data_IF_791214465841
#
_entry.id   IF_791214465841
#
_cell.length_a   1.000
_cell.length_b   1.000
_cell.length_c   1.000
_cell.angle_alpha   90.00
_cell.angle_beta   90.00
_cell.angle_gamma   90.00
#
_symmetry.space_group_name_H-M   'P 1'
#
loop_
_entity.id
_entity.type
_entity.pdbx_description
1 polymer ?
#
# COMPACT_ATOMS: atom_id res chain seq x y z
N UNK A 1 -10.59 17.50 -34.40
CA UNK A 1 -10.72 17.62 -33.25
C UNK A 1 -11.54 16.61 -32.80
N UNK A 2 -11.44 15.59 -31.92
CA UNK A 2 -11.59 14.49 -31.40
C UNK A 2 -11.47 13.66 -29.91
N UNK A 3 -12.86 14.04 -29.30
CA UNK A 3 -12.59 13.64 -27.46
C UNK A 3 -12.63 12.79 -27.31
N UNK A 4 -12.21 11.80 -26.19
CA UNK A 4 -12.33 9.83 -26.04
C UNK A 4 -12.18 10.04 -24.93
N UNK A 5 -12.90 9.72 -23.82
CA UNK A 5 -12.95 9.05 -22.49
C UNK A 5 -12.29 7.76 -22.85
N UNK A 6 -11.28 7.62 -21.80
CA UNK A 6 -10.17 6.63 -21.98
C UNK A 6 -9.48 5.60 -19.58
N UNK A 7 -8.85 4.94 -20.55
CA UNK A 7 -8.43 4.23 -19.21
C UNK A 7 -9.61 3.54 -18.36
N UNK A 8 -8.87 4.46 -16.46
CA UNK A 8 -9.61 3.52 -15.56
C UNK A 8 -11.12 4.04 -15.34
N UNK A 9 -11.47 5.15 -16.01
CA UNK A 9 -13.10 5.08 -16.27
C UNK A 9 -13.95 4.46 -17.10
N UNK A 10 -13.28 4.34 -18.15
CA UNK A 10 -14.10 3.41 -18.87
C UNK A 10 -14.32 1.85 -18.55
N UNK A 11 -12.91 1.47 -18.47
CA UNK A 11 -12.74 0.09 -17.17
C UNK A 11 -13.76 -0.21 -16.17
N UNK A 12 -13.74 0.88 -15.23
CA UNK A 12 -14.12 0.81 -14.24
C UNK A 12 -15.98 0.96 -14.38
N UNK A 13 -16.21 1.23 -15.67
CA UNK A 13 -18.08 1.22 -15.83
C UNK A 13 -18.21 -0.14 -16.16
N UNK A 14 -17.53 -0.29 -17.66
CA UNK A 14 -17.53 -2.05 -17.67
C UNK A 14 -17.75 -2.96 -16.73
N UNK A 15 -16.58 -3.12 -15.54
CA UNK A 15 -16.93 -3.52 -14.58
C UNK A 15 -17.91 -3.04 -13.51
N UNK A 16 -18.54 -2.75 -13.81
CA UNK A 16 -19.90 -2.26 -12.81
C UNK A 16 -19.29 -1.08 -11.69
N UNK A 17 -18.32 -0.82 -11.30
CA UNK A 17 -17.90 0.25 -10.37
C UNK A 17 -17.89 1.64 -10.50
N UNK A 18 -17.72 2.26 -9.49
CA UNK A 18 -17.93 3.46 -9.62
C UNK A 18 -16.93 4.22 -9.99
N UNK A 19 -16.97 5.43 -11.31
CA UNK A 19 -15.71 5.70 -11.89
C UNK A 19 -15.41 7.17 -11.34
N UNK A 20 -14.37 7.40 -10.26
CA UNK A 20 -14.34 8.33 -9.22
C UNK A 20 -13.46 9.79 -10.29
N UNK A 21 -12.47 9.36 -11.48
CA UNK A 21 -11.46 10.09 -12.20
C UNK A 21 -12.05 9.82 -13.74
N UNK A 22 -11.97 10.94 -14.51
CA UNK A 22 -12.43 11.43 -15.68
C UNK A 22 -11.42 11.50 -16.44
N UNK A 23 -10.36 10.74 -17.15
CA UNK A 23 -9.27 11.37 -18.49
C UNK A 23 -9.68 10.98 -19.56
N UNK A 24 -9.85 12.17 -20.03
CA UNK A 24 -9.73 12.27 -21.60
C UNK A 24 -8.64 12.35 -22.74
N UNK A 25 -8.72 11.87 -23.62
CA UNK A 25 -8.10 11.95 -24.74
C UNK A 25 -8.51 12.50 -25.79
N UNK A 26 -7.39 13.76 -26.45
CA UNK A 26 -7.78 14.58 -27.91
C UNK A 26 -7.24 14.47 -28.58
N UNK A 27 -7.52 13.85 -29.57
CA UNK A 27 -6.83 13.48 -31.10
C UNK A 27 -6.63 14.31 -32.25
N UNK A 28 -6.14 14.77 -32.85
CA UNK A 28 -6.09 16.11 -33.94
C UNK A 28 -6.09 17.81 -33.22
N UNK A 29 -5.37 17.57 -32.56
CA UNK A 29 -5.48 19.05 -31.73
C UNK A 29 -3.50 19.57 -31.26
N UNK A 30 -3.61 20.63 -31.03
CA UNK A 30 -2.23 21.07 -30.99
C UNK A 30 -2.14 21.82 -29.27
N UNK A 31 -1.14 21.56 -28.63
CA UNK A 31 -1.48 22.67 -27.37
C UNK A 31 -2.18 23.93 -27.57
N UNK A 32 -1.60 24.71 -28.78
CA UNK A 32 -1.80 26.56 -29.02
C UNK A 32 -3.24 26.15 -29.00
N UNK A 33 -4.17 25.18 -30.04
CA UNK A 33 -5.70 25.19 -30.26
C UNK A 33 -6.65 24.97 -28.50
N UNK A 34 -6.04 23.92 -27.78
CA UNK A 34 -6.60 24.03 -26.69
C UNK A 34 -6.52 25.06 -25.73
N UNK A 35 -5.04 26.02 -25.42
CA UNK A 35 -5.45 26.87 -25.13
C UNK A 35 -5.95 27.90 -25.71
N UNK A 36 -6.39 27.98 -27.01
CA UNK A 36 -7.26 29.07 -27.10
C UNK A 36 -8.96 28.86 -26.86
N UNK A 37 -8.60 27.40 -27.13
CA UNK A 37 -10.41 26.88 -26.06
C UNK A 37 -10.12 27.24 -25.04
N UNK A 38 -9.36 27.69 -24.07
CA UNK A 38 -9.92 28.20 -23.34
C UNK A 38 -9.19 27.12 -22.02
N UNK A 39 -8.41 25.76 -22.35
CA UNK A 39 -8.16 24.84 -21.75
C UNK A 39 -6.88 25.48 -20.40
N UNK A 40 -6.80 25.21 -19.65
CA UNK A 40 -5.34 25.55 -18.76
C UNK A 40 -4.66 24.42 -18.72
N UNK A 41 -3.36 24.43 -19.26
CA UNK A 41 -2.17 23.41 -19.22
C UNK A 41 -1.59 23.12 -17.80
N UNK A 42 -1.38 22.13 -17.05
CA UNK A 42 -1.04 21.64 -15.70
C UNK A 42 0.40 20.49 -16.22
N UNK A 43 1.24 20.68 -15.86
CA UNK A 43 2.28 19.75 -16.17
C UNK A 43 3.50 20.69 -17.27
N UNK A 44 5.30 20.68 -16.77
CA UNK A 44 6.08 21.07 -17.88
C UNK A 44 6.28 20.35 -18.53
N UNK A 45 6.18 18.77 -18.32
CA UNK A 45 7.15 17.46 -19.14
C UNK A 45 5.53 16.81 -20.13
N UNK A 46 4.15 17.03 -19.96
CA UNK A 46 3.11 16.09 -21.03
C UNK A 46 2.62 17.57 -21.06
N UNK A 47 1.47 17.84 -22.29
CA UNK A 47 0.54 18.29 -22.67
C UNK A 47 -0.43 18.04 -22.06
N UNK A 48 -1.29 17.77 -20.70
CA UNK A 48 -2.27 17.99 -20.03
C UNK A 48 -2.57 19.30 -19.69
N UNK A 49 -4.19 19.36 -19.78
CA UNK A 49 -4.98 20.65 -19.57
C UNK A 49 -6.64 20.11 -18.62
N UNK A 50 -6.43 21.65 -18.02
CA UNK A 50 -7.77 21.04 -17.48
C UNK A 50 -8.89 21.61 -18.14
N UNK A 51 -10.30 20.92 -18.46
CA UNK A 51 -11.19 22.06 -18.90
C UNK A 51 -11.87 22.71 -17.80
N UNK A 52 -11.98 24.03 -18.48
CA UNK A 52 -12.34 25.57 -17.81
C UNK A 52 -13.58 25.24 -16.91
N UNK A 53 -14.52 24.40 -16.99
CA UNK A 53 -15.74 24.57 -16.76
C UNK A 53 -15.70 23.38 -15.78
N UNK A 54 -15.31 22.07 -16.28
CA UNK A 54 -15.89 20.77 -15.08
C UNK A 54 -14.16 20.80 -14.07
N UNK A 55 -12.98 20.95 -14.72
CA UNK A 55 -11.76 20.87 -14.13
C UNK A 55 -11.50 19.60 -14.69
N UNK A 56 -12.15 18.48 -15.48
CA UNK A 56 -11.56 16.95 -16.16
C UNK A 56 -10.33 17.43 -16.40
N UNK A 57 -9.49 16.11 -16.41
CA UNK A 57 -7.78 16.28 -17.39
C UNK A 57 -8.39 15.33 -18.94
N UNK A 58 -7.57 16.41 -19.55
CA UNK A 58 -7.49 16.26 -21.43
C UNK A 58 -6.29 16.21 -21.41
N UNK A 59 -5.80 14.98 -21.78
CA UNK A 59 -4.12 15.17 -22.12
C UNK A 59 -4.34 15.00 -24.11
N UNK A 60 -3.13 15.49 -24.68
CA UNK A 60 -2.95 14.90 -26.54
C UNK A 60 -2.46 13.68 -26.50
N UNK A 61 -3.27 13.18 -27.79
CA UNK A 61 -2.67 12.07 -27.77
C UNK A 61 -1.24 12.20 -28.20
N UNK A 62 -1.01 10.75 -27.66
CA UNK A 62 1.19 11.15 -27.86
C UNK A 62 1.31 9.56 -28.01
N UNK A 63 2.51 9.63 -28.10
CA UNK A 63 3.82 8.62 -28.73
C UNK A 63 4.71 8.63 -27.71
N UNK A 64 5.37 7.52 -26.56
CA UNK A 64 6.13 7.54 -25.74
C UNK A 64 7.53 6.80 -26.80
N UNK A 65 8.68 7.02 -26.26
CA UNK A 65 9.92 6.33 -26.67
C UNK A 65 10.78 6.63 -25.80
N UNK A 66 11.26 5.53 -25.43
CA UNK A 66 12.62 5.13 -24.26
C UNK A 66 13.91 5.44 -24.95
N UNK A 67 14.53 6.80 -24.54
CA UNK A 67 16.03 7.27 -25.31
C UNK A 67 17.15 7.27 -24.09
N UNK A 68 16.75 6.48 -22.63
CA UNK A 68 17.74 6.58 -21.85
C UNK A 68 16.97 6.13 -20.75
N UNK A 69 17.88 5.53 -19.52
CA UNK A 69 17.45 5.19 -18.53
C UNK A 69 17.05 6.26 -17.23
N UNK A 70 15.99 5.50 -16.62
CA UNK A 70 14.82 6.26 -16.02
C UNK A 70 14.03 7.56 -16.43
N UNK A 71 13.35 8.13 -15.47
CA UNK A 71 12.53 8.87 -15.79
C UNK A 71 12.50 10.02 -16.94
N UNK A 72 13.92 11.04 -17.04
CA UNK A 72 14.26 11.89 -17.94
C UNK A 72 14.45 10.87 -19.63
N UNK A 73 14.71 9.48 -19.24
CA UNK A 73 14.65 8.94 -20.45
C UNK A 73 13.74 8.50 -21.40
N UNK A 74 12.74 9.29 -21.61
CA UNK A 74 11.63 9.01 -22.46
C UNK A 74 11.59 10.31 -23.62
N UNK A 75 11.46 10.42 -24.73
CA UNK A 75 10.82 11.46 -25.46
C UNK A 75 9.12 11.04 -25.67
N UNK A 76 8.64 12.37 -25.55
CA UNK A 76 7.23 12.17 -25.73
C UNK A 76 7.07 13.04 -27.41
N UNK A 77 6.40 12.44 -28.20
CA UNK A 77 6.04 13.15 -29.19
C UNK A 77 4.63 13.18 -29.30
N UNK A 78 4.16 14.57 -29.40
CA UNK A 78 2.08 14.65 -29.68
C UNK A 78 2.45 15.94 -30.71
N UNK A 79 1.70 15.22 -32.10
CA UNK A 79 1.31 15.96 -32.75
C UNK A 79 0.13 15.86 -33.21
N UNK A 80 -0.91 16.51 -33.69
CA UNK A 80 -2.20 16.35 -34.04
C UNK A 80 -2.45 15.02 -34.93
N UNK A 81 -1.22 14.61 -35.53
CA UNK A 81 -0.96 13.35 -36.49
C UNK A 81 -1.21 11.93 -35.84
N UNK A 82 -0.84 12.28 -34.69
CA UNK A 82 -1.48 10.70 -33.43
C UNK A 82 -2.53 10.24 -33.39
N UNK A 83 -2.23 9.28 -33.52
CA UNK A 83 -3.81 8.12 -33.57
C UNK A 83 -4.41 7.69 -32.77
N UNK A 84 -5.76 7.44 -31.80
CA UNK A 84 -5.70 6.79 -30.35
C UNK A 84 -4.93 5.63 -30.52
N UNK A 85 -5.31 4.83 -31.70
CA UNK A 85 -4.72 3.34 -31.84
C UNK A 85 -3.55 3.88 -30.74
N UNK A 86 -2.35 4.40 -31.56
CA UNK A 86 -1.17 4.79 -31.06
C UNK A 86 -0.85 5.04 -29.86
N UNK A 87 -1.77 6.34 -29.14
CA UNK A 87 -2.17 6.86 -27.80
C UNK A 87 -2.35 5.47 -26.78
N UNK A 88 -3.60 4.57 -27.58
CA UNK A 88 -4.02 3.44 -26.23
C UNK A 88 -2.69 2.23 -26.12
N UNK A 89 -2.07 2.24 -27.08
CA UNK A 89 -1.00 0.95 -27.87
C UNK A 89 0.19 1.35 -26.54
N UNK A 90 0.59 2.66 -26.19
CA UNK A 90 1.60 2.72 -24.92
C UNK A 90 0.68 2.46 -23.53
N UNK A 91 -0.25 2.01 -23.53
CA UNK A 91 -0.84 1.99 -22.19
C UNK A 91 -0.38 0.86 -21.38
N UNK A 92 -0.52 0.58 -20.25
CA UNK A 92 -0.09 -0.42 -18.89
C UNK A 92 -0.60 -2.30 -19.82
N UNK A 93 -1.87 -1.35 -20.00
CA UNK A 93 -2.83 -2.82 -19.79
C UNK A 93 -4.34 -2.80 -20.69
N UNK A 94 -4.39 -4.00 -21.42
CA UNK A 94 -5.34 -4.14 -22.58
C UNK A 94 -6.80 -3.68 -21.73
N UNK A 95 -6.86 -3.57 -20.31
CA UNK A 95 -7.97 -3.33 -19.91
C UNK A 95 -8.45 -1.75 -19.23
N UNK A 96 -7.02 -1.13 -19.43
CA UNK A 96 -7.16 0.49 -19.77
C UNK A 96 -6.96 1.15 -20.87
N UNK A 97 -6.65 0.08 -21.78
CA UNK A 97 -6.52 0.34 -23.19
C UNK A 97 -8.16 0.86 -24.04
N UNK A 98 -9.24 0.97 -23.40
CA UNK A 98 -10.09 1.00 -24.31
C UNK A 98 -10.53 2.63 -23.86
N UNK A 99 -11.36 2.98 -24.82
CA UNK A 99 -11.67 4.37 -25.40
C UNK A 99 -13.02 4.24 -25.49
N UNK A 100 -14.07 5.55 -25.00
CA UNK A 100 -15.38 5.82 -25.57
C UNK A 100 -15.42 7.03 -26.46
N UNK A 101 -16.16 7.23 -27.09
CA UNK A 101 -16.58 8.49 -27.80
C UNK A 101 -17.38 8.91 -27.45
N UNK A 102 -18.00 10.32 -27.78
CA UNK A 102 -19.17 10.99 -27.60
C UNK A 102 -20.36 10.00 -27.72
N UNK A 103 -20.49 9.25 -28.64
CA UNK A 103 -21.74 8.52 -28.99
C UNK A 103 -21.70 7.85 -28.10
N UNK A 104 -20.78 7.29 -27.21
CA UNK A 104 -21.13 6.14 -26.44
C UNK A 104 -20.26 4.74 -26.78
N UNK A 105 -20.10 4.63 -28.42
CA UNK A 105 -19.29 3.92 -29.22
C UNK A 105 -18.02 3.39 -28.41
N UNK A 106 -17.57 2.14 -28.45
CA UNK A 106 -16.47 1.38 -27.50
C UNK A 106 -15.27 1.19 -28.54
N UNK A 107 -14.28 1.75 -28.56
CA UNK A 107 -13.04 1.56 -29.27
C UNK A 107 -12.08 0.91 -28.27
N UNK A 108 -11.77 -0.53 -28.71
CA UNK A 108 -10.78 -0.87 -28.08
C UNK A 108 -10.22 -1.92 -29.57
N UNK A 109 -8.81 -1.29 -29.85
CA UNK A 109 -8.15 -2.51 -30.83
C UNK A 109 -7.42 -2.98 -30.03
N UNK A 110 -6.82 -3.58 -29.00
CA UNK A 110 -6.10 -4.30 -28.29
C UNK A 110 -6.96 -5.17 -27.68
N UNK A 111 -8.31 -5.44 -27.53
CA UNK A 111 -8.70 -6.64 -27.17
C UNK A 111 -9.26 -6.69 -25.58
N UNK A 112 -9.34 -5.27 -25.09
CA UNK A 112 -9.51 -5.29 -23.46
C UNK A 112 -10.87 -5.60 -22.93
N UNK A 113 -11.96 -5.04 -23.62
CA UNK A 113 -13.35 -6.05 -23.30
C UNK A 113 -13.20 -7.28 -23.29
N UNK A 114 -12.59 -8.20 -23.88
CA UNK A 114 -12.15 -9.33 -23.93
C UNK A 114 -11.63 -9.88 -22.09
N UNK A 115 -10.75 -9.00 -22.16
CA UNK A 115 -9.98 -9.34 -21.02
C UNK A 115 -10.66 -9.03 -19.69
N UNK A 116 -11.25 -8.01 -19.81
CA UNK A 116 -12.59 -7.95 -18.67
C UNK A 116 -13.49 -9.11 -18.47
N UNK A 117 -13.92 -9.47 -19.38
CA UNK A 117 -14.79 -11.02 -19.50
C UNK A 117 -14.04 -12.12 -18.84
N UNK A 118 -12.70 -12.01 -19.57
CA UNK A 118 -11.89 -13.20 -19.03
C UNK A 118 -11.06 -12.92 -17.89
N UNK A 119 -11.47 -12.10 -17.03
CA UNK A 119 -10.78 -11.56 -15.91
C UNK A 119 -8.72 -11.71 -15.89
N UNK A 120 -8.70 -11.00 -17.01
CA UNK A 120 -7.25 -11.23 -17.47
C UNK A 120 -6.35 -9.66 -17.82
N UNK A 121 -5.21 -10.08 -16.80
CA UNK A 121 -4.16 -8.84 -16.70
C UNK A 121 -3.61 -8.87 -17.75
N UNK A 122 -3.57 -8.34 -18.95
CA UNK A 122 -2.66 -8.21 -19.95
C UNK A 122 -2.20 -7.06 -20.64
N UNK A 123 -0.66 -7.16 -20.66
CA UNK A 123 -0.18 -6.08 -21.46
C UNK A 123 -0.33 -6.06 -23.06
N UNK A 124 -0.67 -4.59 -23.22
CA UNK A 124 -1.02 -3.88 -24.37
C UNK A 124 -0.05 -4.44 -25.76
N UNK A 125 1.35 -3.77 -25.68
CA UNK A 125 1.65 -4.27 -26.47
C UNK A 125 3.50 -4.56 -26.43
N UNK A 126 4.90 -4.49 -26.91
CA UNK A 126 6.05 -4.53 -26.74
C UNK A 126 6.50 -3.76 -25.41
N UNK A 127 6.09 -2.28 -25.84
CA UNK A 127 6.16 -0.95 -26.10
C UNK A 127 6.00 -1.04 -23.87
N UNK A 128 5.18 -2.30 -23.09
CA UNK A 128 5.26 -2.17 -21.63
C UNK A 128 6.78 -2.32 -21.23
N UNK A 129 7.61 -3.15 -21.71
CA UNK A 129 9.13 -2.78 -21.17
C UNK A 129 9.62 -1.41 -21.18
N UNK A 130 9.56 -0.39 -21.54
CA UNK A 130 9.72 0.88 -22.09
C UNK A 130 9.89 1.82 -20.54
N UNK A 131 8.38 1.52 -19.53
CA UNK A 131 8.25 1.86 -18.30
C UNK A 131 8.55 1.03 -16.89
N UNK A 132 9.82 0.59 -16.36
CA UNK A 132 9.95 -0.50 -15.36
C UNK A 132 8.83 -0.10 -14.29
N UNK A 133 8.03 1.13 -14.10
CA UNK A 133 7.31 1.17 -12.98
C UNK A 133 5.91 0.36 -13.32
N UNK A 134 5.36 0.09 -14.24
CA UNK A 134 4.45 -1.09 -15.22
C UNK A 134 4.40 -2.36 -14.33
N UNK A 135 5.58 -2.66 -14.32
CA UNK A 135 5.65 -3.62 -13.05
C UNK A 135 4.56 -3.37 -11.58
N UNK A 136 5.11 -2.70 -10.98
CA UNK A 136 4.66 -2.43 -9.64
C UNK A 136 2.73 -2.26 -10.30
N UNK A 137 2.39 -1.35 -11.30
CA UNK A 137 1.14 -1.10 -11.77
C UNK A 137 0.30 -2.36 -11.91
N UNK A 138 1.07 -3.31 -12.74
CA UNK A 138 0.09 -4.50 -12.65
C UNK A 138 0.02 -5.15 -11.42
N UNK A 139 1.17 -5.51 -10.80
CA UNK A 139 1.26 -5.68 -9.35
C UNK A 139 -0.14 -5.39 -8.42
N UNK A 140 -0.17 -3.66 -8.36
CA UNK A 140 -1.02 -2.85 -7.63
C UNK A 140 -2.66 -3.51 -8.69
N UNK A 141 -2.55 -3.67 -9.60
CA UNK A 141 -4.16 -3.66 -10.44
C UNK A 141 -4.56 -5.28 -9.97
N UNK A 142 -3.49 -6.32 -10.06
CA UNK A 142 -3.75 -7.71 -9.29
C UNK A 142 -4.30 -7.41 -8.07
N UNK A 143 -3.70 -6.90 -7.22
CA UNK A 143 -4.39 -6.58 -5.43
C UNK A 143 -5.50 -5.85 -5.61
N UNK A 144 -5.47 -5.13 -6.51
CA UNK A 144 -7.19 -4.74 -6.46
C UNK A 144 -8.40 -5.33 -7.37
N UNK A 145 -7.60 -5.93 -8.00
CA UNK A 145 -9.20 -6.55 -9.18
C UNK A 145 -8.91 -8.17 -8.96
N UNK A 146 -8.01 -9.31 -7.84
CA UNK A 146 -8.44 -9.85 -7.43
C UNK A 146 -9.64 -10.67 -6.66
N UNK A 147 -10.54 -9.65 -5.85
CA UNK A 147 -11.70 -10.33 -5.37
C UNK A 147 -12.39 -10.65 -6.82
N UNK A 148 -12.61 -9.80 -8.11
CA UNK A 148 -13.13 -10.10 -8.82
C UNK A 148 -12.96 -11.16 -9.49
N UNK A 149 -11.29 -11.86 -9.35
CA UNK A 149 -11.23 -13.07 -9.83
C UNK A 149 -10.17 -13.10 -10.99
N UNK A 150 -9.64 -11.66 -10.71
CA UNK A 150 -8.74 -11.10 -12.16
C UNK A 150 -7.29 -12.26 -12.11
N UNK A 151 -6.30 -12.33 -13.15
CA UNK A 151 -5.17 -12.76 -12.67
C UNK A 151 -4.37 -12.19 -13.83
N UNK A 152 -3.13 -12.22 -13.45
CA UNK A 152 -1.98 -11.99 -14.95
C UNK A 152 -2.00 -12.84 -15.87
N UNK A 153 -1.79 -12.31 -16.75
CA UNK A 153 -1.36 -13.29 -18.11
C UNK A 153 -0.20 -13.63 -18.20
N UNK A 154 0.34 -14.99 -18.25
CA UNK A 154 1.45 -15.37 -18.24
C UNK A 154 2.56 -14.57 -19.16
N UNK A 155 2.30 -14.01 -20.22
CA UNK A 155 3.13 -13.41 -21.37
C UNK A 155 3.43 -12.06 -20.75
N UNK A 156 2.85 -11.48 -20.07
CA UNK A 156 2.58 -10.29 -18.78
C UNK A 156 3.58 -10.81 -18.17
N UNK A 157 3.45 -11.45 -16.84
CA UNK A 157 4.67 -11.93 -15.90
C UNK A 157 6.01 -12.30 -16.73
N UNK A 158 6.14 -12.72 -17.85
CA UNK A 158 7.52 -13.01 -18.22
C UNK A 158 7.88 -11.44 -19.18
N UNK A 159 6.88 -10.52 -19.67
CA UNK A 159 7.81 -9.29 -19.81
C UNK A 159 8.14 -8.48 -18.26
N UNK A 160 7.51 -8.77 -17.63
CA UNK A 160 7.70 -7.86 -15.86
C UNK A 160 9.32 -8.91 -15.78
N UNK A 161 8.83 -9.81 -15.60
CA UNK A 161 10.21 -10.47 -14.75
C UNK A 161 11.85 -10.44 -16.09
N UNK A 162 11.81 -9.72 -17.12
CA UNK A 162 12.31 -9.51 -18.68
C UNK A 162 13.09 -8.23 -17.77
N UNK A 163 11.73 -7.26 -17.23
CA UNK A 163 12.17 -5.56 -16.79
C UNK A 163 13.12 -5.99 -15.32
N UNK A 164 12.56 -7.06 -14.36
CA UNK A 164 13.25 -6.96 -13.31
C UNK A 164 14.82 -7.45 -13.80
N UNK A 165 14.89 -8.64 -14.25
CA UNK A 165 16.59 -8.81 -14.88
C UNK A 165 17.46 -7.84 -15.57
N UNK A 166 16.62 -6.56 -16.40
CA UNK A 166 17.67 -5.67 -16.58
C UNK A 166 18.07 -4.64 -15.86
N UNK A 167 17.46 -4.95 -14.67
CA UNK A 167 18.06 -3.85 -13.59
C UNK A 167 17.53 -2.70 -13.43
N UNK A 168 16.90 -2.00 -14.17
CA UNK A 168 15.72 -0.86 -14.31
C UNK A 168 14.85 -0.60 -13.23
N UNK A 169 14.52 -1.45 -12.43
CA UNK A 169 13.49 -1.42 -11.53
C UNK A 169 14.47 -1.00 -10.45
N UNK A 170 15.86 -0.33 -10.15
CA UNK A 170 16.77 0.05 -9.34
C UNK A 170 17.15 1.27 -9.52
N UNK A 171 16.33 2.32 -10.87
CA UNK A 171 16.16 3.41 -11.29
C UNK A 171 15.17 4.04 -11.79
N UNK A 172 14.19 3.48 -10.78
CA UNK A 172 12.47 4.07 -10.48
C UNK A 172 13.06 4.99 -9.33
N UNK A 173 11.91 6.64 -9.11
CA UNK A 173 12.44 7.26 -8.50
C UNK A 173 11.11 6.64 -7.59
N UNK A 174 11.99 7.29 -5.81
CA UNK A 174 11.21 6.89 -4.79
C UNK A 174 10.09 6.58 -4.80
N UNK A 175 9.42 8.07 -4.78
CA UNK A 175 8.23 8.64 -4.65
C UNK A 175 7.04 8.02 -5.62
N UNK A 176 7.13 7.32 -7.18
CA UNK A 176 6.75 6.81 -8.21
C UNK A 176 6.37 5.33 -7.55
N UNK A 177 7.35 4.88 -7.22
CA UNK A 177 7.48 3.39 -5.92
C UNK A 177 6.55 3.57 -4.84
N UNK A 178 6.67 4.32 -3.90
CA UNK A 178 5.81 4.74 -3.04
C UNK A 178 4.80 5.00 -3.21
N UNK A 179 3.47 5.74 -4.45
CA UNK A 179 2.59 5.81 -4.63
C UNK A 179 1.69 4.86 -5.52
N UNK A 180 2.80 3.43 -5.71
CA UNK A 180 1.98 2.25 -6.22
C UNK A 180 2.24 1.57 -5.10
N UNK A 181 2.70 0.92 -4.01
CA UNK A 181 3.04 0.39 -3.14
C UNK A 181 1.59 1.01 -1.93
N UNK A 182 1.31 2.39 -1.38
CA UNK A 182 0.48 3.12 -0.89
C UNK A 182 -1.33 2.41 -1.60
N UNK A 183 -1.54 2.53 -2.65
CA UNK A 183 -2.34 2.21 -3.55
C UNK A 183 -2.46 0.36 -3.67
N UNK A 184 -1.37 -0.47 -3.54
CA UNK A 184 -1.61 -1.51 -3.60
C UNK A 184 -2.11 -1.34 -1.77
N UNK A 185 -1.30 -1.19 -0.67
CA UNK A 185 -1.67 -1.13 0.40
C UNK A 185 -3.17 -0.76 0.92
N UNK A 186 -3.85 -0.09 -0.37
CA UNK A 186 -5.08 0.72 -0.21
C UNK A 186 -6.01 -0.30 -1.12
N UNK A 187 -5.43 -1.52 -1.58
CA UNK A 187 -6.43 -2.22 -2.27
C UNK A 187 -7.26 -3.45 -1.66
N UNK A 188 -8.28 -4.51 -1.46
CA UNK A 188 -9.20 -5.23 -0.89
C UNK A 188 -8.01 -6.69 -0.98
N UNK A 189 -7.25 -6.89 -1.79
CA UNK A 189 -6.13 -8.36 -1.20
C UNK A 189 -4.62 -7.61 -1.52
N UNK A 190 -4.32 -6.96 -0.55
CA UNK A 190 -2.91 -6.94 -0.65
C UNK A 190 -1.86 -7.68 -1.03
N UNK A 191 -2.11 -8.96 -0.65
CA UNK A 191 -1.33 -10.01 -0.72
C UNK A 191 -0.77 -10.46 -2.34
N UNK A 192 -1.97 -9.68 -3.26
CA UNK A 192 -1.77 -10.44 -4.55
C UNK A 192 -0.19 -9.34 -5.25
N UNK A 193 -0.38 -8.44 -4.59
CA UNK A 193 1.31 -7.18 -4.64
C UNK A 193 1.96 -8.12 -4.62
N UNK A 194 2.22 -8.65 -2.97
CA UNK A 194 3.85 -9.49 -2.75
C UNK A 194 3.59 -10.55 -3.73
N UNK A 195 2.42 -11.28 -4.15
CA UNK A 195 2.56 -13.01 -4.81
C UNK A 195 2.97 -12.40 -6.75
N UNK A 196 2.47 -11.18 -6.81
CA UNK A 196 3.07 -10.86 -8.20
C UNK A 196 4.23 -10.24 -8.43
N UNK A 197 4.54 -9.60 -7.55
CA UNK A 197 6.38 -9.20 -7.44
C UNK A 197 7.01 -10.07 -7.32
N UNK A 198 6.37 -11.27 -6.75
CA UNK A 198 7.47 -12.57 -5.74
C UNK A 198 7.39 -13.51 -7.56
N UNK A 199 6.58 -13.81 -8.11
CA UNK A 199 6.90 -14.59 -9.26
C UNK A 199 7.18 -13.56 -10.48
N UNK A 200 7.50 -12.99 -10.46
CA UNK A 200 8.49 -12.42 -11.78
C UNK A 200 9.71 -12.01 -11.10
N UNK A 201 10.00 -12.10 -9.66
CA UNK A 201 11.69 -11.94 -9.17
C UNK A 201 11.63 -10.25 -8.83
N UNK A 202 10.30 -9.48 -8.74
CA UNK A 202 10.31 -7.88 -8.19
C UNK A 202 10.41 -8.01 -6.76
N UNK A 203 10.22 -8.52 -6.29
CA UNK A 203 10.23 -8.37 -4.77
C UNK A 203 11.33 -8.39 -4.00
N UNK A 204 12.66 -9.70 -4.56
CA UNK A 204 13.88 -9.48 -4.14
C UNK A 204 14.28 -8.59 -4.30
N UNK A 205 14.17 -7.82 -5.61
CA UNK A 205 15.16 -6.10 -5.76
C UNK A 205 14.39 -5.25 -5.63
N UNK A 206 12.93 -4.82 -4.98
CA UNK A 206 12.53 -3.77 -4.69
C UNK A 206 12.68 -4.06 -2.97
N UNK A 207 12.10 -5.32 -2.09
CA UNK A 207 11.83 -5.29 -1.04
C UNK A 207 12.70 -6.71 -0.90
N UNK A 208 13.91 -6.78 -0.41
CA UNK A 208 14.68 -8.24 -0.23
C UNK A 208 13.98 -8.70 1.07
N UNK A 209 13.69 -7.30 2.11
CA UNK A 209 13.43 -7.79 3.56
C UNK A 209 11.95 -8.75 3.50
N UNK A 210 11.07 -8.41 2.75
CA UNK A 210 9.97 -9.45 2.63
C UNK A 210 10.58 -10.53 2.05
N UNK A 211 11.33 -10.47 0.90
CA UNK A 211 11.35 -12.13 -0.16
C UNK A 211 11.94 -12.96 1.12
N UNK A 212 13.12 -12.53 1.79
CA UNK A 212 13.48 -13.33 3.08
C UNK A 212 13.19 -13.82 3.84
N UNK A 213 11.48 -13.41 3.87
CA UNK A 213 10.51 -13.84 4.77
C UNK A 213 9.87 -15.30 4.52
N UNK A 214 9.73 -15.82 3.51
CA UNK A 214 9.47 -16.63 2.32
C UNK A 214 10.31 -18.06 2.69
N UNK A 215 10.08 -19.44 3.53
CA UNK A 215 10.81 -20.28 3.41
C UNK A 215 11.37 -20.28 5.10
N UNK A 216 10.67 -19.08 5.69
CA UNK A 216 11.36 -19.03 6.89
C UNK A 216 10.30 -19.90 8.38
N UNK A 217 10.35 -21.02 8.94
CA UNK A 217 9.35 -21.55 9.28
C UNK A 217 9.49 -21.26 10.81
N UNK A 218 8.14 -21.13 11.61
CA UNK A 218 7.69 -20.22 12.94
C UNK A 218 6.77 -21.78 13.14
N UNK A 219 7.07 -20.84 14.69
CA UNK A 219 6.47 -22.46 15.86
C UNK A 219 4.91 -22.91 15.15
N UNK A 220 4.89 -24.15 14.90
CA UNK A 220 3.11 -24.56 13.90
C UNK A 220 2.29 -24.32 15.44
N UNK A 221 2.47 -24.65 16.96
CA UNK A 221 1.47 -24.31 17.97
C UNK A 221 0.63 -22.71 17.80
N UNK A 222 1.39 -21.72 17.37
CA UNK A 222 1.00 -20.37 16.99
C UNK A 222 0.92 -19.75 15.78
N UNK A 223 1.59 -20.86 14.65
CA UNK A 223 1.33 -20.16 13.36
C UNK A 223 1.32 -21.99 12.13
N UNK A 224 -0.15 -22.45 11.84
CA UNK A 224 -0.62 -23.32 11.64
C UNK A 224 0.51 -23.70 10.00
N UNK A 225 0.45 -22.51 9.49
CA UNK A 225 0.54 -22.17 8.60
C UNK A 225 1.85 -21.98 8.31
N UNK A 226 3.19 -22.16 9.04
CA UNK A 226 4.15 -22.70 9.64
C UNK A 226 5.20 -21.57 8.91
N UNK A 227 5.10 -20.90 7.44
CA UNK A 227 5.69 -20.24 6.83
C UNK A 227 5.46 -18.74 7.17
N UNK A 228 6.53 -17.98 7.42
CA UNK A 228 6.86 -16.92 7.34
C UNK A 228 6.11 -15.67 6.75
N UNK A 229 6.49 -16.13 5.28
CA UNK A 229 5.95 -15.36 4.14
C UNK A 229 4.60 -15.53 4.01
N UNK A 230 4.08 -17.06 4.28
CA UNK A 230 2.94 -16.95 4.24
C UNK A 230 1.54 -16.71 5.03
N UNK A 231 2.45 -16.63 6.43
CA UNK A 231 1.58 -15.84 7.28
C UNK A 231 1.46 -14.44 6.87
N UNK A 232 2.66 -13.83 6.35
CA UNK A 232 2.56 -12.15 5.79
C UNK A 232 1.13 -12.07 5.14
N UNK A 233 1.05 -13.02 4.35
CA UNK A 233 0.50 -12.76 2.76
C UNK A 233 -1.23 -12.65 3.50
N UNK A 234 -1.42 -13.82 4.83
CA UNK A 234 -2.70 -14.06 4.99
C UNK A 234 -2.99 -12.77 6.12
N UNK A 235 -1.95 -12.05 7.04
CA UNK A 235 -2.13 -10.89 7.65
C UNK A 235 -2.57 -9.44 6.58
N UNK A 236 -1.82 -9.35 6.25
CA UNK A 236 -2.20 -8.39 4.98
C UNK A 236 -3.91 -8.56 4.18
N UNK A 237 -4.14 -9.23 3.82
CA UNK A 237 -5.35 -9.07 3.56
C UNK A 237 -6.50 -9.19 4.47
N UNK A 238 -6.13 -9.85 5.82
CA UNK A 238 -6.81 -9.45 7.36
C UNK A 238 -6.55 -7.99 7.75
N UNK A 239 -5.44 -7.56 7.45
CA UNK A 239 -5.26 -6.16 7.86
C UNK A 239 -6.05 -5.48 7.07
N UNK A 240 -6.43 -5.40 5.37
CA UNK A 240 -7.27 -4.72 4.38
C UNK A 240 -8.70 -5.06 4.80
N UNK A 241 -9.43 -6.00 5.05
CA UNK A 241 -10.43 -6.18 5.62
C UNK A 241 -11.28 -5.44 7.14
N UNK A 242 -10.31 -5.65 7.99
CA UNK A 242 -10.05 -5.04 9.16
C UNK A 242 -10.23 -3.47 8.90
N UNK A 243 -9.39 -3.30 8.41
CA UNK A 243 -9.22 -1.37 8.03
C UNK A 243 -9.72 -0.64 7.15
N UNK A 244 -10.78 -1.72 6.22
CA UNK A 244 -11.21 -1.49 5.05
C UNK A 244 -10.14 -0.22 4.42
N UNK A 245 -9.50 -1.17 3.62
CA UNK A 245 -8.33 -0.45 3.04
C UNK A 245 -7.69 0.97 3.72
N UNK A 246 -7.26 0.51 4.68
CA UNK A 246 -6.81 1.69 5.61
C UNK A 246 -5.02 1.66 5.05
N UNK A 247 -4.61 1.76 3.96
CA UNK A 247 -3.10 1.66 3.83
C UNK A 247 -2.09 2.15 5.01
N UNK A 248 -2.02 2.88 5.84
CA UNK A 248 -1.22 2.98 6.60
C UNK A 248 -1.60 1.62 7.72
N UNK A 249 -2.75 1.08 7.83
CA UNK A 249 -2.51 -0.13 8.85
C UNK A 249 -1.89 -1.17 8.08
N UNK A 250 -2.00 -1.29 7.00
CA UNK A 250 -1.80 -2.74 5.56
C UNK A 250 0.15 -2.59 5.60
N UNK A 251 0.14 -1.15 5.77
CA UNK A 251 1.61 -1.26 5.24
C UNK A 251 2.30 -1.36 6.59
N UNK A 252 1.56 -1.12 8.06
CA UNK A 252 2.58 -1.48 9.04
C UNK A 252 2.65 -2.69 9.56
N UNK A 253 1.45 -3.70 8.42
CA UNK A 253 1.48 -4.92 9.00
C UNK A 253 2.70 -5.69 7.72
N UNK A 254 2.54 -5.17 6.35
CA UNK A 254 3.81 -5.38 5.87
C UNK A 254 4.83 -5.53 5.90
N UNK A 255 5.26 -4.57 7.72
CA UNK A 255 6.68 -4.72 7.87
C UNK A 255 7.04 -5.23 9.08
N UNK A 256 5.67 -5.49 9.93
CA UNK A 256 5.73 -5.79 11.15
C UNK A 256 7.10 -7.32 11.39
N UNK A 257 7.21 -7.89 10.58
CA UNK A 257 7.98 -9.46 11.22
C UNK A 257 8.92 -9.62 10.65
N UNK A 258 9.34 -8.60 9.57
CA UNK A 258 10.67 -7.94 8.84
C UNK A 258 11.93 -9.23 9.76
N UNK A 259 12.10 -8.70 10.77
CA UNK A 259 13.36 -9.13 11.45
C UNK A 259 13.13 -10.80 11.27
N UNK A 260 12.23 -11.50 11.32
CA UNK A 260 12.21 -12.71 11.24
C UNK A 260 13.11 -13.13 10.05
N UNK A 261 13.67 -12.58 9.00
CA UNK A 261 14.30 -12.97 8.13
C UNK A 261 15.67 -12.90 8.49
N UNK A 262 16.33 -12.44 9.63
CA UNK A 262 17.40 -12.46 10.08
C UNK A 262 17.64 -13.42 11.17
N UNK A 263 17.14 -14.57 11.32
CA UNK A 263 17.33 -15.09 12.47
C UNK A 263 17.77 -16.53 11.42
N UNK A 264 19.20 -17.07 12.65
CA UNK A 264 19.98 -17.91 11.92
C UNK A 264 19.15 -19.50 11.67
N UNK A 265 19.44 -20.07 10.87
CA UNK A 265 18.58 -21.13 11.21
C UNK A 265 18.68 -22.00 12.09
N UNK A 266 19.57 -22.11 12.96
CA UNK A 266 19.83 -22.74 13.84
C UNK A 266 19.45 -22.31 14.83
N UNK A 267 18.77 -21.39 14.86
CA UNK A 267 17.25 -20.38 16.14
C UNK A 267 15.93 -20.76 15.75
N UNK A 268 15.95 -21.11 14.82
CA UNK A 268 14.37 -21.65 13.87
C UNK A 268 13.62 -22.42 15.05
N UNK A 269 12.57 -22.33 15.44
CA UNK A 269 11.57 -21.76 14.86
C UNK A 269 11.68 -20.29 15.78
N UNK A 270 11.88 -20.21 16.77
CA UNK A 270 11.55 -19.47 18.25
C UNK A 270 12.16 -17.78 17.41
N UNK A 271 12.95 -17.45 16.63
CA UNK A 271 12.90 -16.20 15.71
C UNK A 271 12.91 -14.67 17.96
N UNK A 272 13.79 -15.26 18.04
CA UNK A 272 14.07 -14.01 19.08
C UNK A 272 14.68 -13.07 18.99
N UNK A 273 13.92 -11.88 19.73
CA UNK A 273 14.42 -10.63 19.29
C UNK A 273 14.27 -10.18 17.94
N UNK A 274 13.28 -10.53 16.94
CA UNK A 274 13.10 -10.37 15.99
C UNK A 274 12.66 -9.09 15.45
N UNK A 275 11.86 -8.62 16.69
CA UNK A 275 10.90 -6.85 17.08
C UNK A 275 12.10 -5.65 17.11
N UNK A 276 13.58 -6.11 17.72
CA UNK A 276 14.62 -5.42 17.61
C UNK A 276 15.23 -5.32 16.44
N UNK A 277 15.30 -6.37 16.51
CA UNK A 277 16.34 -6.49 14.51
C UNK A 277 15.52 -6.29 13.35
N UNK A 278 13.87 -6.21 13.70
CA UNK A 278 13.20 -5.68 12.62
C UNK A 278 13.48 -4.33 12.66
N UNK A 279 13.50 -3.09 13.32
CA UNK A 279 13.84 -2.12 13.23
C UNK A 279 14.45 -1.08 12.48
N UNK A 280 15.85 -1.56 12.19
CA UNK A 280 16.78 -1.14 11.46
C UNK A 280 16.31 -1.26 9.41
N UNK A 281 15.22 -2.57 9.24
CA UNK A 281 14.80 -2.97 8.36
C UNK A 281 13.94 -2.09 8.11
N UNK A 282 12.83 -1.71 8.92
CA UNK A 282 11.53 -0.94 8.97
C UNK A 282 12.46 0.38 8.52
N UNK A 283 13.11 0.75 9.02
CA UNK A 283 13.83 2.13 8.79
C UNK A 283 14.85 1.97 7.44
N UNK A 284 14.84 1.55 7.07
CA UNK A 284 16.01 0.99 5.71
C UNK A 284 14.71 1.23 4.53
N UNK A 285 13.72 0.10 4.72
CA UNK A 285 12.94 0.14 3.45
C UNK A 285 11.96 1.77 4.18
N UNK A 286 11.62 2.25 4.77
CA UNK A 286 10.51 3.97 4.76
C UNK A 286 12.44 4.61 3.94
N UNK A 287 13.17 4.66 4.31
CA UNK A 287 14.13 5.58 3.97
C UNK A 287 14.01 4.97 2.08
N UNK A 288 14.34 4.19 1.63
CA UNK A 288 13.94 3.74 0.21
C UNK A 288 13.34 4.42 -0.47
N UNK A 289 11.81 4.07 -0.01
CA UNK A 289 10.82 4.60 -0.61
C UNK A 289 10.54 5.99 -0.29
N UNK A 290 11.22 7.01 0.50
CA UNK A 290 10.81 8.12 1.27
C UNK A 290 8.95 8.32 1.83
N UNK A 291 8.85 7.01 2.44
CA UNK A 291 8.19 6.83 2.97
C UNK A 291 7.42 7.93 4.21
N UNK A 292 6.23 8.54 4.01
CA UNK A 292 5.53 9.33 4.78
C UNK A 292 5.62 9.25 6.20
N UNK A 293 5.97 10.05 7.54
CA UNK A 293 6.47 9.82 8.60
C UNK A 293 5.44 9.26 9.74
N UNK A 294 4.05 9.41 8.89
CA UNK A 294 2.65 8.71 9.80
C UNK A 294 2.92 7.16 9.34
N UNK A 295 3.24 6.76 8.44
CA UNK A 295 3.42 5.20 8.11
C UNK A 295 4.39 4.70 8.56
N UNK A 296 5.51 5.46 8.47
CA UNK A 296 6.91 5.23 8.94
C UNK A 296 6.71 4.94 10.51
N UNK A 297 5.92 6.05 11.51
CA UNK A 297 6.05 5.73 12.38
C UNK A 297 5.16 4.58 13.29
N UNK A 298 3.81 4.55 12.83
CA UNK A 298 3.14 2.89 12.77
C UNK A 298 3.56 1.62 12.47
N UNK A 299 4.42 1.51 11.28
CA UNK A 299 5.40 0.60 11.36
C UNK A 299 6.14 0.04 12.21
N UNK A 300 6.85 1.45 12.79
CA UNK A 300 7.78 1.03 13.86
C UNK A 300 7.09 0.67 15.09
N UNK A 301 5.92 1.04 15.71
CA UNK A 301 5.23 0.85 16.77
C UNK A 301 4.74 -0.33 16.66
N UNK A 302 4.06 -0.78 15.76
CA UNK A 302 3.72 -2.62 15.11
C UNK A 302 5.00 -3.01 15.40
N UNK A 303 5.96 -3.18 14.70
CA UNK A 303 7.22 -4.11 14.77
C UNK A 303 7.72 -4.21 16.02
N UNK A 304 8.06 -2.91 16.49
CA UNK A 304 8.44 -3.20 18.19
C UNK A 304 7.75 -3.78 19.00
N UNK A 305 6.29 -3.84 19.25
CA UNK A 305 5.40 -4.01 20.25
C UNK A 305 4.16 -5.07 19.61
N UNK A 306 3.95 -5.41 18.70
CA UNK A 306 2.67 -6.46 18.36
C UNK A 306 2.90 -7.62 19.16
N UNK A 307 3.96 -8.32 19.70
CA UNK A 307 3.87 -9.48 20.85
C UNK A 307 3.72 -9.01 21.80
N UNK A 308 4.03 -7.65 22.80
CA UNK A 308 3.44 -7.40 24.20
C UNK A 308 2.23 -6.87 23.77
N UNK A 309 1.72 -6.55 22.53
CA UNK A 309 0.47 -5.95 22.55
C UNK A 309 -0.63 -7.63 22.78
N UNK A 310 0.15 -9.09 21.68
CA UNK A 310 -1.12 -10.03 21.87
C UNK A 310 -0.72 -10.42 23.79
N UNK A 311 -0.05 -10.24 24.33
CA UNK A 311 0.30 -10.56 26.16
C UNK A 311 -0.37 -9.52 26.61
N UNK A 312 -1.06 -8.39 26.05
CA UNK A 312 -1.85 -7.31 27.06
C UNK A 312 -2.22 -7.82 28.49
N UNK A 313 -3.08 -8.70 28.51
CA UNK A 313 -3.40 -9.17 29.37
C UNK A 313 -2.91 -9.52 30.30
N UNK A 314 -1.81 -10.51 30.14
CA UNK A 314 -0.79 -11.10 31.31
C UNK A 314 -0.27 -10.18 32.03
N UNK A 315 -0.29 -8.64 31.30
CA UNK A 315 1.24 -7.46 32.21
C UNK A 315 0.74 -6.69 33.03
N UNK A 316 1.42 -6.23 33.67
CA UNK A 316 1.20 -5.34 35.35
C UNK A 316 0.55 -3.94 34.48
N UNK A 317 -0.36 -3.24 35.19
CA UNK A 317 -0.88 -1.97 35.09
C UNK A 317 0.20 -0.92 34.60
N UNK A 318 1.24 -1.38 35.44
CA UNK A 318 2.79 -0.08 35.13
C UNK A 318 3.15 -0.82 33.74
N UNK A 319 3.18 -1.59 33.58
CA UNK A 319 4.21 -2.16 32.08
C UNK A 319 2.90 -1.48 30.96
N UNK A 320 1.52 -2.11 31.24
CA UNK A 320 0.05 -1.30 29.99
C UNK A 320 0.59 0.23 29.82
N UNK A 321 0.54 0.85 31.25
CA UNK A 321 0.88 2.13 30.87
C UNK A 321 1.85 2.59 29.97
N UNK A 322 3.32 1.89 30.56
CA UNK A 322 4.20 2.46 29.76
C UNK A 322 4.21 1.85 28.24
N UNK A 323 3.81 1.00 28.12
CA UNK A 323 2.98 0.68 26.55
C UNK A 323 2.60 1.89 26.20
N UNK A 324 1.31 2.15 26.46
CA UNK A 324 0.95 3.13 25.68
C UNK A 324 1.69 4.85 25.55
N UNK A 325 2.61 4.85 27.05
CA UNK A 325 3.22 6.11 26.90
C UNK A 325 4.24 6.20 25.42
N UNK A 326 4.79 4.79 25.35
CA UNK A 326 5.76 4.23 24.39
C UNK A 326 5.11 4.44 22.76
N UNK A 327 4.06 4.39 22.98
CA UNK A 327 2.84 4.40 21.73
C UNK A 327 2.82 5.58 21.46
N UNK A 328 3.03 6.55 22.13
CA UNK A 328 2.78 8.58 22.12
C UNK A 328 1.43 8.37 21.99
N UNK A 329 0.47 7.58 22.73
CA UNK A 329 -1.29 7.94 22.09
C UNK A 329 -1.34 9.14 23.34
N UNK A 330 -0.78 9.70 24.57
CA UNK A 330 -1.62 10.15 25.11
C UNK A 330 -1.57 11.86 24.36
N UNK A 331 -0.41 11.74 23.12
CA UNK A 331 0.13 13.18 22.41
C UNK A 331 -0.99 12.73 20.93
N UNK A 332 -0.99 11.35 20.70
CA UNK A 332 -1.17 11.14 19.11
C UNK A 332 -2.64 10.03 19.37
N UNK A 333 -3.85 10.41 19.77
CA UNK A 333 -4.67 9.46 20.50
C UNK A 333 -5.54 8.56 19.02
N UNK A 334 -5.52 8.83 17.91
CA UNK A 334 -5.17 8.44 17.17
C UNK A 334 -4.60 7.07 15.87
N UNK A 335 -3.38 7.36 16.69
CA UNK A 335 -2.04 5.82 16.54
C UNK A 335 -2.80 4.62 17.29
N UNK A 336 -3.55 5.11 18.45
CA UNK A 336 -3.90 3.27 18.90
C UNK A 336 -4.92 2.79 18.56
N UNK A 337 -6.05 3.01 17.80
CA UNK A 337 -6.91 2.21 16.87
C UNK A 337 -6.22 1.64 15.80
N UNK A 338 -5.66 1.81 15.03
CA UNK A 338 -4.41 1.64 13.72
C UNK A 338 -3.64 0.89 14.32
N UNK A 339 -2.91 1.58 15.90
CA UNK A 339 -1.86 0.04 16.32
C UNK A 339 -2.60 -1.34 16.63
N UNK A 340 -3.60 -0.61 17.26
CA UNK A 340 -4.42 -2.42 17.85
C UNK A 340 -5.30 -2.76 16.32
N UNK A 341 -5.32 -2.24 15.19
CA UNK A 341 -6.29 -3.39 14.30
C UNK A 341 -5.07 -3.77 13.67
N UNK A 342 -4.12 -3.40 13.33
CA UNK A 342 -2.58 -3.67 12.99
C UNK A 342 -2.02 -5.19 13.88
N UNK A 343 -2.04 -5.12 14.89
CA UNK A 343 -1.92 -6.59 15.56
C UNK A 343 -3.21 -7.49 16.07
N UNK A 344 -4.66 -7.03 15.80
CA UNK A 344 -5.22 -7.68 15.26
C UNK A 344 -5.32 -8.68 13.96
N UNK A 345 -5.24 -7.94 12.76
CA UNK A 345 -4.71 -8.66 11.54
C UNK A 345 -3.79 -9.66 11.38
N UNK A 346 -2.31 -9.48 12.18
CA UNK A 346 -1.13 -10.35 12.72
C UNK A 346 -1.96 -11.15 13.45
N UNK A 347 -2.85 -11.23 14.25
CA UNK A 347 -3.11 -12.28 15.07
C UNK A 347 -4.27 -13.12 14.41
N UNK A 348 -5.21 -12.59 13.80
CA UNK A 348 -6.09 -13.23 12.99
C UNK A 348 -5.77 -13.64 11.65
N UNK A 349 -4.77 -13.11 10.93
CA UNK A 349 -3.99 -13.77 9.77
C UNK A 349 -3.35 -15.22 9.74
N UNK A 350 -4.30 -16.04 10.48
CA UNK A 350 -3.59 -17.65 10.90
C UNK A 350 -4.16 -18.35 10.71
N UNK A 351 -3.71 -19.22 9.82
CA UNK A 351 -4.47 -20.35 9.31
C UNK A 351 -5.95 -20.90 10.05
N UNK A 352 -6.73 -20.86 10.45
CA UNK A 352 -7.81 -21.35 11.52
C UNK A 352 -8.36 -20.60 12.38
N UNK A 353 -7.84 -19.36 12.41
CA UNK A 353 -7.53 -18.35 13.33
C UNK A 353 -8.54 -17.02 12.89
N UNK A 354 -8.85 -16.86 11.71
CA UNK A 354 -9.87 -15.65 11.14
C UNK A 354 -10.52 -15.24 11.95
N UNK A 355 -11.55 -15.94 12.51
CA UNK A 355 -12.45 -15.16 13.39
C UNK A 355 -12.43 -15.18 14.95
N UNK A 356 -11.31 -15.29 15.10
CA UNK A 356 -10.97 -15.58 16.49
C UNK A 356 -10.98 -13.99 17.09
N UNK A 357 -11.98 -13.90 18.74
CA UNK A 357 -11.77 -12.87 19.40
C UNK A 357 -10.53 -12.27 19.68
N UNK A 358 -10.30 -11.09 19.66
CA UNK A 358 -8.81 -10.08 20.21
C UNK A 358 -9.40 -9.14 21.29
N UNK A 359 -9.36 -10.23 22.22
CA UNK A 359 -10.04 -8.85 23.56
C UNK A 359 -8.61 -8.41 24.01
N UNK A 360 -7.42 -8.74 23.53
CA UNK A 360 -5.99 -7.76 23.80
C UNK A 360 -5.92 -6.58 23.35
N UNK A 361 -7.06 -6.27 21.63
CA UNK A 361 -7.14 -4.46 21.86
C UNK A 361 -8.56 -3.50 22.92
N UNK A 362 -8.93 -4.60 22.96
CA UNK A 362 -10.11 -4.03 23.33
C UNK A 362 -9.99 -3.63 25.12
N UNK A 363 -8.76 -4.59 25.82
CA UNK A 363 -8.28 -4.08 26.93
C UNK A 363 -7.27 -3.14 26.23
N UNK A 364 -6.42 -2.96 25.53
CA UNK A 364 -5.48 -2.05 25.30
C UNK A 364 -6.55 -0.94 25.23
N UNK A 365 -7.73 -0.35 24.48
CA UNK A 365 -8.48 0.54 24.29
C UNK A 365 -8.64 1.18 25.20
N UNK A 366 -9.72 0.32 26.20
CA UNK A 366 -10.50 0.10 27.31
C UNK A 366 -8.91 0.64 28.54
N UNK A 367 -7.65 0.48 29.05
CA UNK A 367 -6.88 0.90 29.56
C UNK A 367 -6.18 2.46 28.93
N UNK A 368 -6.13 2.75 27.70
CA UNK A 368 -5.74 3.86 27.06
C UNK A 368 -7.30 4.83 27.73
N UNK A 369 -8.45 4.71 27.86
CA UNK A 369 -9.52 5.56 27.86
C UNK A 369 -9.80 5.61 29.10
N UNK A 370 -9.78 4.96 30.40
CA UNK A 370 -9.43 5.00 31.86
C UNK A 370 -8.44 5.90 32.05
N UNK A 371 -7.19 5.52 31.25
CA UNK A 371 -6.00 6.42 31.74
C UNK A 371 -5.84 7.48 31.40
N UNK A 372 -6.51 8.10 30.10
CA UNK A 372 -6.28 9.38 29.03
C UNK A 372 -7.06 10.75 29.73
N UNK A 373 -9.05 10.22 30.78
CA UNK A 373 -8.88 11.10 31.45
C UNK A 373 -9.01 11.41 32.79
N UNK A 374 -7.36 10.88 33.07
CA UNK A 374 -6.61 11.30 34.73
C UNK A 374 -5.98 12.82 33.90
N UNK A 375 -5.89 13.89 34.41
CA UNK A 375 -5.05 14.87 34.01
C UNK A 375 -4.78 15.10 35.70
N UNK A 376 -3.38 16.44 35.39
CA UNK A 376 -2.79 16.46 36.37
C UNK A 376 -3.42 17.45 37.30
N UNK A 377 -4.37 18.38 36.55
CA UNK A 377 -5.30 19.53 36.99
C UNK A 377 -6.58 18.80 38.18
N UNK A 378 -6.53 17.68 38.02
CA UNK A 378 -7.49 16.82 38.69
C UNK A 378 -7.06 15.97 40.15
N UNK A 379 -6.00 16.10 40.27
CA UNK A 379 -5.42 15.41 41.62
C UNK A 379 -4.60 16.67 42.07
N UNK A 380 -4.54 15.94 43.72
CA UNK A 380 -3.99 17.41 45.06
C UNK A 380 -2.47 17.21 44.25
N UNK A 381 -1.86 17.91 43.91
CA UNK A 381 -1.04 18.96 44.15
C UNK A 381 -0.47 19.77 44.67
N UNK A 382 -1.30 20.22 45.96
CA UNK A 382 -0.36 21.14 47.00
C UNK A 382 1.21 20.42 47.38
N UNK A 383 1.76 21.78 47.74
CA UNK A 383 3.09 21.12 47.71
C UNK A 383 3.99 20.63 47.11
N UNK A 384 3.50 20.38 45.51
CA UNK A 384 4.40 19.61 44.57
C UNK A 384 4.78 20.07 44.02
N UNK A 385 5.42 20.13 42.82
CA UNK A 385 6.02 20.70 41.98
C UNK A 385 6.87 19.48 40.85
N UNK A 386 6.86 19.90 39.50
CA UNK A 386 7.89 19.43 38.12
C UNK A 386 7.64 17.81 38.36
N UNK A 387 8.69 17.15 38.35
CA UNK A 387 8.96 15.74 38.19
C UNK A 387 7.84 15.05 39.26
N UNK A 388 7.48 15.57 40.79
CA UNK A 388 6.75 14.76 41.46
C UNK A 388 5.35 14.82 40.54
N UNK A 389 4.27 16.04 39.87
CA UNK A 389 3.03 16.01 39.49
C UNK A 389 3.17 14.54 38.38
N UNK A 390 3.85 14.52 37.24
CA UNK A 390 4.60 13.03 36.75
C UNK A 390 4.21 12.08 37.14
N UNK A 391 4.74 12.03 38.58
CA UNK A 391 4.70 10.68 39.05
C UNK A 391 3.91 10.50 40.18
N UNK A 392 3.10 11.26 40.44
CA UNK A 392 1.38 11.36 40.78
C UNK A 392 0.58 11.07 39.87
N UNK A 393 0.69 11.66 38.53
CA UNK A 393 0.06 11.42 37.03
C UNK A 393 -0.23 9.76 37.05
N UNK A 394 1.20 9.58 37.28
CA UNK A 394 1.57 7.81 36.57
C UNK A 394 0.67 7.00 37.13
N UNK A 395 0.91 7.38 38.97
CA UNK A 395 0.45 7.08 39.70
C UNK A 395 -1.25 6.16 39.39
N UNK A 396 -1.91 7.65 39.84
CA UNK A 396 -3.22 7.48 39.51
C UNK A 396 -3.51 6.42 38.28
N UNK A 397 -3.26 6.71 36.62
CA UNK A 397 -3.37 6.14 36.17
C UNK A 397 -2.99 4.65 35.75
N UNK A 398 -1.96 4.17 36.78
CA UNK A 398 -1.55 2.85 37.10
C UNK A 398 -2.84 2.15 37.93
N UNK A 399 -3.28 3.02 38.50
CA UNK A 399 -4.84 2.23 39.75
C UNK A 399 -5.97 2.02 39.11
N UNK A 400 -5.76 3.25 38.29
CA UNK A 400 -6.99 3.28 37.33
C UNK A 400 -6.80 1.93 36.30
N UNK A 401 -5.95 1.52 35.61
CA UNK A 401 -5.64 0.41 34.58
C UNK A 401 -6.17 -0.83 35.84
N UNK A 402 -5.01 -0.50 36.53
CA UNK A 402 -5.42 -1.93 37.54
C UNK A 402 -6.87 -2.65 38.21
N UNK A 403 -7.39 -1.09 38.10
CA UNK A 403 -9.07 -1.14 38.55
C UNK A 403 -9.78 -2.04 37.51
N UNK A 404 -9.20 -2.46 35.51
CA UNK A 404 -9.89 -3.43 35.34
C UNK A 404 -9.76 -4.47 35.40
N UNK A 405 -8.99 -5.16 36.18
CA UNK A 405 -8.38 -6.58 36.17
C UNK A 405 -9.26 -6.88 36.99
N UNK A 406 -9.67 -6.04 38.17
CA UNK A 406 -10.59 -6.25 39.60
C UNK A 406 -12.18 -6.72 39.00
#
# INVERSE_FOLDING_TARGET
>A
VKTYLVGGAVRDELLGLNATERDWVVVGSTPEEMLDAGYRQVGASFPVFLHPETGEEYALARTEKKLGHGYHGFSVDFHAGVTLAEDLQRRDLTINAIARDDDGQLIDPYGGQRDIEQKVLRHVSSAFVEDPLRVLRVARFAARFAPMGFRVHESTLALMAEITRSGELGHLAAERVWREIEAAMSSPAPSEFVNVLRRCGALEVLLPEIERLFGVPQPARYHPEIDTGIHLLMALDTAAELSRGGARIVFAVLLHDLGKGLTPPGEWPAHRGHEAAGLPLVDAVCGRFRVPNAFHDLARKVCAKHLKCHRILEMRPLTVLRMLERLDVFRQPDLLPDFVKACEADYRGRKGLEDRPYPQGEYLQEAYRVAAVIRARDLDLDGISGPQVGERLRKARVEAIGALKS
#
